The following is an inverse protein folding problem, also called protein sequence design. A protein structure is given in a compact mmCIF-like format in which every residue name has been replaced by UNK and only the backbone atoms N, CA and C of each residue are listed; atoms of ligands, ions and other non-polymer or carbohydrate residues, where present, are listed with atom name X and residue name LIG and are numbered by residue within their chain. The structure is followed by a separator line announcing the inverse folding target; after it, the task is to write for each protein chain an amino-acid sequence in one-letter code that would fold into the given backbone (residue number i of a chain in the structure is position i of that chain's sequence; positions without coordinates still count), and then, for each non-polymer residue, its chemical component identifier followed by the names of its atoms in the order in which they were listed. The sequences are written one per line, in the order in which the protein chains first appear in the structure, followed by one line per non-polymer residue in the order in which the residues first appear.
data_IF_940581382548
#
_entry.id   IF_940581382548
#
_cell.length_a   1.000
_cell.length_b   1.000
_cell.length_c   1.000
_cell.angle_alpha   90.00
_cell.angle_beta   90.00
_cell.angle_gamma   90.00
#
_symmetry.space_group_name_H-M   'P 1'
#
loop_
_entity.id
_entity.type
_entity.pdbx_description
1 polymer ?
#
# COMPACT_ATOMS: atom_id res chain seq x y z
N UNK A 1 -1.50 33.75 35.59
CA UNK A 1 -1.36 32.77 35.43
C UNK A 1 -2.89 32.40 34.67
N UNK A 2 -2.97 31.84 33.36
CA UNK A 2 -4.15 31.59 32.18
C UNK A 2 -3.37 29.98 32.26
N UNK A 3 -4.49 29.37 32.97
CA UNK A 3 -4.63 27.77 32.33
C UNK A 3 -5.60 27.74 31.36
N UNK A 4 -5.25 28.12 30.01
CA UNK A 4 -5.70 27.20 28.80
C UNK A 4 -6.57 26.02 28.96
N UNK A 5 -8.10 25.88 28.90
CA UNK A 5 -9.12 24.79 28.34
C UNK A 5 -8.49 24.25 27.26
N UNK A 6 -7.54 23.12 27.32
CA UNK A 6 -7.79 22.26 26.03
C UNK A 6 -9.39 21.75 25.74
N UNK A 7 -10.43 22.40 25.13
CA UNK A 7 -11.51 21.44 24.48
C UNK A 7 -11.32 20.08 23.94
N UNK A 8 -11.97 19.58 24.62
CA UNK A 8 -12.01 17.90 23.31
C UNK A 8 -13.38 18.65 22.82
N UNK A 9 -13.06 18.59 21.11
CA UNK A 9 -14.09 18.38 20.61
C UNK A 9 -14.70 17.30 20.24
N UNK A 10 -15.54 17.46 20.64
CA UNK A 10 -16.55 16.25 21.39
C UNK A 10 -17.30 15.78 19.97
N UNK A 11 -17.03 15.64 18.77
CA UNK A 11 -17.48 14.97 18.10
C UNK A 11 -17.09 13.80 17.28
N UNK A 12 -17.65 12.62 17.63
CA UNK A 12 -17.31 11.37 16.59
C UNK A 12 -17.17 11.34 15.32
N UNK A 13 -15.48 11.26 15.09
CA UNK A 13 -15.26 11.18 13.66
C UNK A 13 -16.08 10.13 13.23
N UNK A 14 -16.33 10.33 11.84
CA UNK A 14 -17.23 8.89 11.32
C UNK A 14 -16.47 8.64 10.14
N UNK A 15 -16.69 6.99 10.05
CA UNK A 15 -15.72 6.42 8.97
C UNK A 15 -16.56 6.99 7.35
N UNK A 16 -16.08 7.32 6.50
CA UNK A 16 -16.68 7.52 5.12
C UNK A 16 -15.62 6.75 3.90
N UNK A 17 -16.53 6.41 3.22
CA UNK A 17 -15.64 5.66 1.45
C UNK A 17 -16.04 6.48 0.78
N UNK A 18 -15.04 7.47 0.29
CA UNK A 18 -14.86 8.14 -1.31
C UNK A 18 -15.04 7.11 -2.59
N UNK A 19 -15.73 7.05 -3.27
CA UNK A 19 -16.46 6.32 -4.48
C UNK A 19 -15.51 7.63 -5.76
N UNK A 20 -14.99 7.31 -6.45
CA UNK A 20 -14.00 7.68 -7.45
C UNK A 20 -14.20 7.39 -8.72
N UNK A 21 -14.65 7.96 -10.12
CA UNK A 21 -13.91 7.83 -11.36
C UNK A 21 -12.56 7.11 -11.07
N UNK A 22 -12.45 5.70 -11.97
CA UNK A 22 -11.28 4.76 -12.26
C UNK A 22 -10.68 6.16 -13.10
N UNK A 23 -9.34 6.56 -12.79
CA UNK A 23 -7.89 6.96 -13.56
C UNK A 23 -8.43 6.55 -15.21
N UNK A 24 -7.92 7.53 -16.03
CA UNK A 24 -7.95 7.18 -17.55
C UNK A 24 -6.31 7.58 -17.85
N UNK A 25 -5.84 5.86 -18.77
CA UNK A 25 -4.48 5.80 -18.98
C UNK A 25 -3.90 5.48 -17.76
N UNK A 26 -2.47 5.67 -17.58
CA UNK A 26 -1.44 4.85 -16.62
C UNK A 26 -1.84 5.46 -14.80
N UNK A 27 -2.11 6.29 -14.60
CA UNK A 27 -2.51 6.74 -13.41
C UNK A 27 -2.57 6.17 -12.45
N UNK A 28 -2.06 6.32 -11.26
CA UNK A 28 -2.98 5.26 -10.38
C UNK A 28 -3.27 6.22 -9.00
N UNK A 29 -3.60 7.64 -9.57
CA UNK A 29 -4.66 8.96 -8.57
C UNK A 29 -6.14 8.08 -8.98
N UNK A 30 -6.74 8.40 -8.01
CA UNK A 30 -8.65 8.64 -8.36
C UNK A 30 -8.84 9.20 -9.34
N UNK A 31 -9.86 9.39 -9.98
CA UNK A 31 -10.72 10.35 -11.01
C UNK A 31 -11.41 11.21 -9.82
N UNK A 32 -12.41 11.71 -10.90
CA UNK A 32 -13.35 12.57 -9.71
C UNK A 32 -14.11 11.99 -8.64
N UNK A 33 -14.66 12.74 -8.02
CA UNK A 33 -15.54 12.00 -6.89
C UNK A 33 -16.76 11.68 -7.18
N UNK A 34 -17.16 10.31 -7.19
CA UNK A 34 -18.56 10.57 -7.71
C UNK A 34 -19.51 10.62 -6.45
N UNK A 35 -19.31 9.45 -5.33
CA UNK A 35 -20.19 9.53 -4.22
C UNK A 35 -18.99 9.65 -3.24
N UNK A 36 -19.27 10.61 -1.80
CA UNK A 36 -18.99 10.14 -0.59
C UNK A 36 -20.48 9.23 0.23
N UNK A 37 -19.76 8.12 0.52
CA UNK A 37 -20.46 7.04 1.03
C UNK A 37 -20.33 7.50 2.66
N UNK A 38 -21.31 7.91 3.57
CA UNK A 38 -21.48 8.00 4.97
C UNK A 38 -21.74 6.88 5.99
N UNK A 39 -20.90 6.17 6.78
CA UNK A 39 -21.58 5.51 7.49
C UNK A 39 -22.50 6.00 8.46
N UNK A 40 -23.50 5.55 8.77
CA UNK A 40 -24.51 5.78 9.45
C UNK A 40 -23.95 5.11 10.95
N UNK A 41 -23.35 4.11 11.54
CA UNK A 41 -22.20 3.76 12.38
C UNK A 41 -21.11 3.56 11.55
N UNK A 42 -19.98 3.79 12.99
CA UNK A 42 -18.46 3.39 12.30
C UNK A 42 -18.72 1.91 12.56
N UNK A 43 -17.34 1.20 11.60
CA UNK A 43 -17.54 -0.27 11.95
C UNK A 43 -17.08 -0.47 13.29
N UNK A 44 -17.78 -1.59 13.91
CA UNK A 44 -17.71 -2.03 14.82
C UNK A 44 -15.70 -2.85 14.91
N UNK A 45 -15.89 -3.01 13.70
CA UNK A 45 -14.47 -4.24 14.19
C UNK A 45 -14.03 -3.64 11.88
N UNK A 46 -12.76 -4.11 11.92
CA UNK A 46 -11.82 -3.85 10.18
C UNK A 46 -10.50 -4.52 10.41
N UNK A 47 -10.67 -6.00 9.79
CA UNK A 47 -9.21 -5.84 9.38
C UNK A 47 -8.30 -5.83 8.72
N UNK A 48 -7.04 -5.67 8.35
CA UNK A 48 -6.03 -4.92 7.50
C UNK A 48 -4.85 -5.76 7.51
N UNK A 49 -4.88 -6.02 6.17
CA UNK A 49 -3.30 -7.65 5.91
C UNK A 49 -2.75 -6.57 4.68
N UNK A 50 -1.54 -7.52 5.12
CA UNK A 50 -0.49 -7.14 4.06
C UNK A 50 0.38 -8.41 3.72
N UNK A 51 0.35 -8.71 2.82
CA UNK A 51 1.52 -10.32 2.83
C UNK A 51 3.12 -9.81 1.77
N UNK A 52 3.51 -10.20 2.13
CA UNK A 52 5.09 -10.46 1.27
C UNK A 52 5.44 -12.68 0.71
N UNK A 53 5.94 -11.87 -0.61
CA UNK A 53 6.06 -13.64 -1.47
C UNK A 53 7.05 -14.16 -0.58
N UNK A 54 7.60 -15.14 -0.91
CA UNK A 54 8.57 -15.99 -0.27
C UNK A 54 8.02 -17.35 -1.12
N UNK A 55 9.35 -17.35 -2.17
CA UNK A 55 9.50 -19.08 -2.98
C UNK A 55 10.90 -19.73 -1.73
N UNK A 56 10.34 -21.07 -1.76
CA UNK A 56 11.57 -22.14 -1.62
C UNK A 56 11.45 -23.13 -2.73
N UNK A 57 12.54 -23.14 -3.20
CA UNK A 57 12.61 -24.55 -4.56
C UNK A 57 13.31 -25.30 -3.75
N UNK A 58 12.97 -26.63 -3.08
CA UNK A 58 13.12 -27.77 -2.50
C UNK A 58 13.93 -28.12 -3.44
N UNK A 59 15.04 -29.00 -2.84
CA UNK A 59 15.58 -29.81 -3.99
C UNK A 59 16.83 -31.24 -3.08
N UNK A 60 16.44 -32.05 -3.05
CA UNK A 60 17.02 -33.43 -2.49
C UNK A 60 18.15 -33.75 -1.84
N UNK A 61 19.09 -32.32 -2.40
CA UNK A 61 20.59 -32.81 -1.92
C UNK A 61 20.68 -31.60 -0.60
N UNK A 62 19.71 -31.13 -0.15
CA UNK A 62 19.81 -30.31 0.97
C UNK A 62 18.67 -30.90 2.01
N UNK A 63 19.22 -31.23 3.25
CA UNK A 63 18.77 -32.01 4.66
C UNK A 63 18.23 -31.09 5.39
N UNK A 64 18.54 -29.67 4.81
CA UNK A 64 18.08 -28.09 5.91
C UNK A 64 17.11 -27.73 5.71
N UNK A 65 16.91 -27.71 4.41
CA UNK A 65 16.09 -26.99 3.59
C UNK A 65 16.54 -25.54 2.80
N UNK A 66 15.68 -25.73 1.55
CA UNK A 66 16.42 -24.51 0.94
C UNK A 66 16.26 -23.02 1.39
N UNK A 67 17.45 -22.15 1.14
CA UNK A 67 17.26 -20.32 1.46
C UNK A 67 15.65 -19.95 0.80
N UNK A 68 14.58 -19.48 1.19
CA UNK A 68 13.62 -18.61 0.38
C UNK A 68 14.42 -17.49 0.21
N UNK A 69 13.35 -17.37 -1.37
CA UNK A 69 14.11 -16.18 -2.38
C UNK A 69 12.59 -15.00 -1.92
N UNK A 70 12.94 -13.61 -1.59
CA UNK A 70 12.03 -12.83 -1.34
C UNK A 70 11.52 -12.45 -3.12
N UNK A 71 10.39 -12.55 -3.42
CA UNK A 71 9.68 -12.46 -4.42
C UNK A 71 8.71 -10.89 -4.77
N UNK A 72 8.64 -10.19 -3.40
CA UNK A 72 8.16 -8.87 -3.21
C UNK A 72 7.05 -9.01 -2.31
N UNK A 73 6.45 -7.68 -1.95
CA UNK A 73 5.15 -7.63 -1.33
C UNK A 73 3.82 -7.44 -2.31
N UNK A 74 2.57 -8.10 -1.28
CA UNK A 74 1.39 -8.54 -2.39
C UNK A 74 0.77 -6.93 -1.47
N UNK A 75 -0.41 -6.47 -2.55
CA UNK A 75 -1.39 -4.96 -2.29
C UNK A 75 -1.86 -5.16 -0.90
N UNK A 76 -2.00 -4.21 -0.10
CA UNK A 76 -2.92 -4.85 1.27
C UNK A 76 -3.92 -4.81 0.70
N UNK A 77 -5.12 -5.95 2.02
CA UNK A 77 -6.38 -6.17 1.46
C UNK A 77 -6.93 -5.62 2.69
N UNK A 78 -8.57 -4.60 2.91
CA UNK A 78 -8.97 -4.27 3.80
C UNK A 78 -10.50 -4.96 4.26
N UNK A 79 -10.88 -5.89 5.00
CA UNK A 79 -12.32 -6.26 5.44
C UNK A 79 -12.90 -5.28 6.17
N UNK A 80 -14.08 -4.47 5.82
CA UNK A 80 -14.84 -3.54 6.68
C UNK A 80 -15.95 -4.08 6.61
N UNK A 81 -16.74 -4.10 7.97
CA UNK A 81 -18.19 -4.52 8.12
C UNK A 81 -19.30 -3.19 8.26
N UNK A 82 -19.57 -3.02 7.61
CA UNK A 82 -20.81 -1.36 7.55
C UNK A 82 -22.40 -1.94 7.83
N UNK A 83 -22.81 -1.64 8.84
CA UNK A 83 -23.85 -1.88 9.43
C UNK A 83 -24.93 -0.15 9.32
N UNK A 84 -26.23 -0.81 8.44
CA UNK A 84 -27.60 0.23 7.73
C UNK A 84 -28.56 -0.39 8.39
N UNK A 85 -28.81 1.04 9.21
CA UNK A 85 -30.23 0.69 10.25
C UNK A 85 -31.35 1.93 9.97
N UNK A 86 -32.53 1.22 9.53
CA UNK A 86 -33.02 2.76 9.50
C UNK A 86 -34.81 1.91 10.40
N UNK A 87 -34.89 1.70 11.12
CA UNK A 87 -35.71 0.81 12.04
C UNK A 87 -36.46 1.89 12.56
N UNK A 88 -36.04 3.60 12.83
CA UNK A 88 -36.81 4.24 13.52
C UNK A 88 -37.61 5.24 12.68
N UNK A 89 -37.18 4.55 10.96
CA UNK A 89 -38.18 5.57 9.49
C UNK A 89 -38.18 4.13 8.47
N UNK A 90 -39.61 3.21 9.08
CA UNK A 90 -39.58 2.02 8.66
C UNK A 90 -39.88 2.26 6.67
N UNK A 91 -40.13 3.74 6.47
CA UNK A 91 -40.62 3.89 5.12
C UNK A 91 -39.55 4.37 4.37
N UNK A 92 -38.44 4.48 5.03
CA UNK A 92 -37.13 4.88 4.01
C UNK A 92 -36.63 3.45 3.40
N UNK A 93 -35.92 4.06 2.21
CA UNK A 93 -35.68 3.28 1.26
C UNK A 93 -34.27 3.34 0.78
N UNK A 94 -33.35 4.20 2.33
CA UNK A 94 -31.80 4.37 2.17
C UNK A 94 -31.53 2.99 2.54
N UNK A 95 -31.66 1.91 3.27
CA UNK A 95 -30.48 0.79 3.53
C UNK A 95 -30.67 0.39 1.81
N UNK A 96 -31.65 -0.05 1.53
CA UNK A 96 -31.59 -0.49 -0.48
C UNK A 96 -30.57 0.14 -1.02
N UNK A 97 -31.30 1.96 -1.56
CA UNK A 97 -29.54 2.64 -1.76
C UNK A 97 -28.31 2.42 -1.19
N UNK A 98 -28.19 2.55 -0.41
CA UNK A 98 -27.07 2.29 0.11
C UNK A 98 -26.43 1.13 -0.33
N UNK A 99 -26.68 -0.25 -0.17
CA UNK A 99 -26.47 -1.23 -0.78
C UNK A 99 -26.21 -1.59 -2.34
N UNK A 100 -27.00 -0.99 -2.97
CA UNK A 100 -26.62 -0.31 -4.20
C UNK A 100 -25.71 0.25 -4.71
N UNK A 101 -25.52 1.46 -3.97
CA UNK A 101 -24.31 1.95 -3.94
C UNK A 101 -22.98 1.08 -3.85
N UNK A 102 -22.93 0.37 -2.54
CA UNK A 102 -21.81 -0.46 -2.48
C UNK A 102 -21.28 -1.49 -4.00
N UNK A 103 -22.98 -2.25 -4.52
CA UNK A 103 -22.84 -2.92 -5.14
C UNK A 103 -21.98 -2.11 -6.41
N UNK A 104 -22.66 -1.22 -6.75
CA UNK A 104 -22.54 -0.39 -8.03
C UNK A 104 -20.23 -0.61 -7.58
N UNK A 105 -19.90 -0.41 -6.95
CA UNK A 105 -18.27 -0.62 -6.89
C UNK A 105 -17.43 -1.68 -7.62
N UNK A 106 -18.69 -2.77 -7.76
CA UNK A 106 -18.16 -4.01 -8.44
C UNK A 106 -18.43 -3.73 -9.85
N UNK A 107 -19.21 -3.05 -10.28
CA UNK A 107 -19.64 -2.51 -11.57
C UNK A 107 -18.87 -1.72 -12.23
N UNK A 108 -18.70 -1.95 -13.82
CA UNK A 108 -17.98 -1.00 -14.74
C UNK A 108 -19.06 0.36 -14.41
N UNK A 109 -17.55 1.29 -14.41
CA UNK A 109 -18.16 2.55 -15.28
C UNK A 109 -18.54 3.28 -16.42
N UNK A 110 -19.42 3.65 -16.50
CA UNK A 110 -19.65 4.05 -18.20
C UNK A 110 -18.36 5.10 -18.28
N UNK A 111 -18.20 6.03 -17.66
CA UNK A 111 -16.60 6.55 -18.43
C UNK A 111 -15.29 5.74 -18.98
N UNK A 112 -15.07 4.78 -18.25
CA UNK A 112 -14.22 3.51 -18.47
C UNK A 112 -14.75 2.99 -19.50
N UNK A 113 -15.94 2.41 -19.69
CA UNK A 113 -16.24 1.61 -20.83
C UNK A 113 -16.10 2.55 -22.06
N UNK A 114 -16.33 3.92 -22.13
CA UNK A 114 -16.83 4.53 -22.75
C UNK A 114 -14.64 5.45 -23.43
N UNK A 115 -14.00 5.14 -22.79
CA UNK A 115 -12.52 5.29 -22.90
C UNK A 115 -12.01 3.99 -23.15
N UNK A 116 -12.66 3.00 -23.34
CA UNK A 116 -11.76 1.96 -23.60
C UNK A 116 -11.11 1.18 -22.54
N UNK A 117 -11.32 1.61 -21.28
CA UNK A 117 -10.40 0.89 -20.83
C UNK A 117 -11.50 0.36 -19.07
N UNK A 118 -12.17 -0.99 -19.53
CA UNK A 118 -13.39 -1.13 -18.25
C UNK A 118 -12.44 -1.29 -17.21
N UNK A 119 -13.15 -0.03 -15.85
CA UNK A 119 -12.80 -0.62 -14.62
C UNK A 119 -13.75 0.13 -13.70
N UNK A 120 -13.79 -0.54 -12.13
CA UNK A 120 -14.80 -0.16 -11.56
C UNK A 120 -14.40 0.96 -10.92
N UNK A 121 -15.43 1.66 -10.02
CA UNK A 121 -15.10 2.34 -9.19
C UNK A 121 -14.04 2.30 -8.44
N UNK A 122 -13.19 3.38 -8.34
CA UNK A 122 -11.96 3.35 -7.23
C UNK A 122 -12.43 4.33 -5.73
N UNK A 123 -11.90 3.39 -4.83
CA UNK A 123 -12.38 3.70 -3.37
C UNK A 123 -11.29 4.30 -2.73
N UNK A 124 -11.75 5.24 -1.68
CA UNK A 124 -10.88 5.24 -0.65
C UNK A 124 -11.44 5.42 0.86
N UNK A 125 -11.18 4.31 1.71
CA UNK A 125 -11.85 4.74 3.03
C UNK A 125 -11.10 5.85 3.92
N UNK A 126 -11.75 6.50 4.85
CA UNK A 126 -11.50 7.25 5.77
C UNK A 126 -11.85 7.06 6.97
N UNK A 127 -11.14 7.34 8.16
CA UNK A 127 -11.75 7.39 9.22
C UNK A 127 -10.73 8.11 10.30
N UNK A 128 -11.28 9.24 10.82
CA UNK A 128 -10.53 10.20 11.39
C UNK A 128 -8.85 10.18 11.02
N UNK A 129 -7.84 10.10 11.72
CA UNK A 129 -6.38 10.21 11.96
C UNK A 129 -5.64 8.95 11.50
N UNK A 130 -6.52 8.21 11.30
CA UNK A 130 -6.17 6.36 11.06
C UNK A 130 -5.93 6.38 9.40
N UNK A 131 -4.53 7.08 9.24
CA UNK A 131 -3.79 7.29 7.88
C UNK A 131 -3.24 5.70 7.32
N UNK A 132 -3.05 5.01 8.25
CA UNK A 132 -2.98 3.25 7.89
C UNK A 132 -3.97 2.79 7.07
N UNK A 133 -5.31 3.55 7.52
CA UNK A 133 -6.52 2.34 6.34
C UNK A 133 -6.61 3.71 5.21
N UNK A 134 -6.06 4.54 4.87
CA UNK A 134 -6.49 5.10 4.23
C UNK A 134 -5.36 4.72 2.86
N UNK A 135 -6.14 4.38 1.96
CA UNK A 135 -5.17 3.60 0.24
C UNK A 135 -6.19 3.89 -0.47
N UNK A 136 -5.66 3.88 -1.69
CA UNK A 136 -6.60 3.95 -3.06
C UNK A 136 -6.57 2.23 -3.39
N UNK A 137 -8.11 1.91 -3.55
CA UNK A 137 -8.75 0.53 -3.36
C UNK A 137 -9.55 0.61 -4.83
N UNK A 138 -9.92 -0.83 -5.41
CA UNK A 138 -10.73 -1.53 -5.84
C UNK A 138 -11.96 -1.98 -4.92
N UNK A 139 -13.04 -2.33 -5.01
CA UNK A 139 -14.42 -2.83 -4.27
C UNK A 139 -13.99 -4.22 -4.66
N UNK A 140 -13.66 -5.38 -4.13
CA UNK A 140 -12.98 -6.97 -4.62
C UNK A 140 -14.67 -7.67 -4.46
N UNK A 141 -15.09 -7.52 -3.61
CA UNK A 141 -16.37 -8.07 -3.30
C UNK A 141 -17.51 -7.12 -2.17
N UNK A 142 -18.53 -7.40 -2.32
CA UNK A 142 -19.63 -7.09 -0.77
C UNK A 142 -20.96 -7.99 -0.79
N UNK A 143 -20.66 -8.17 0.32
CA UNK A 143 -21.63 -9.32 0.96
C UNK A 143 -22.76 -8.85 1.72
N UNK A 144 -23.78 -8.77 1.18
CA UNK A 144 -25.19 -7.85 1.98
C UNK A 144 -26.12 -9.16 2.61
N UNK A 145 -25.55 -8.70 4.07
CA UNK A 145 -27.09 -9.74 4.97
C UNK A 145 -28.31 -8.62 5.55
N UNK A 146 -29.50 -9.08 4.75
CA UNK A 146 -30.68 -8.14 5.41
C UNK A 146 -31.34 -9.12 6.65
N UNK A 147 -31.70 -8.09 7.60
CA UNK A 147 -31.95 -8.53 8.85
C UNK A 147 -32.89 -8.30 9.53
N UNK A 148 -33.89 -7.14 8.82
CA UNK A 148 -34.97 -6.19 8.87
C UNK A 148 -35.51 -6.18 7.98
N UNK A 149 -36.99 -5.84 7.80
CA UNK A 149 -37.83 -5.69 6.95
C UNK A 149 -39.12 -4.53 7.54
N UNK A 150 -39.67 -3.69 6.34
CA UNK A 150 -41.05 -2.80 6.53
C UNK A 150 -41.95 -3.91 6.62
N UNK A 151 -43.07 -3.21 6.33
CA UNK A 151 -44.52 -4.21 6.01
C UNK A 151 -44.51 -4.61 4.23
N UNK A 152 -44.10 -3.73 3.72
CA UNK A 152 -43.32 -3.96 2.42
C UNK A 152 -42.64 -4.93 1.69
N UNK A 153 -41.90 -5.46 2.52
CA UNK A 153 -41.49 -6.16 2.53
C UNK A 153 -39.47 -5.88 2.09
N UNK A 154 -39.81 -4.26 2.13
CA UNK A 154 -38.27 -3.66 1.69
C UNK A 154 -37.38 -3.49 2.97
N UNK A 155 -36.28 -3.77 2.90
CA UNK A 155 -35.20 -3.95 4.00
C UNK A 155 -34.71 -2.64 3.99
N UNK A 156 -35.05 -2.40 5.86
CA UNK A 156 -34.57 -1.42 6.41
C UNK A 156 -33.22 -1.87 7.62
N UNK A 157 -32.95 -2.90 7.24
CA UNK A 157 -31.47 -3.12 8.40
C UNK A 157 -30.85 -4.10 7.21
N UNK A 158 -29.46 -3.77 7.12
CA UNK A 158 -28.59 -4.66 6.43
C UNK A 158 -27.24 -4.40 7.28
N UNK A 159 -26.33 -5.82 7.14
CA UNK A 159 -24.62 -5.63 7.61
C UNK A 159 -24.80 -5.95 6.21
N UNK A 160 -23.50 -5.26 5.75
CA UNK A 160 -22.75 -5.37 4.62
C UNK A 160 -21.36 -5.72 4.78
N UNK A 161 -20.73 -6.89 4.24
CA UNK A 161 -19.24 -7.04 4.27
C UNK A 161 -18.33 -6.81 3.36
N UNK A 162 -17.52 -5.63 3.12
CA UNK A 162 -17.04 -4.57 1.90
C UNK A 162 -15.69 -5.16 1.66
N UNK A 163 -15.55 -5.89 0.87
CA UNK A 163 -13.55 -6.17 0.55
C UNK A 163 -12.78 -5.19 -0.30
N UNK A 164 -11.89 -4.44 0.22
CA UNK A 164 -11.18 -3.89 -0.04
C UNK A 164 -9.78 -3.69 -0.91
N UNK A 165 -9.45 -4.07 -2.03
CA UNK A 165 -8.06 -4.53 -2.88
C UNK A 165 -7.41 -2.97 -2.81
N UNK A 166 -6.12 -3.09 -1.95
CA UNK A 166 -5.12 -1.89 -2.34
C UNK A 166 -4.77 -1.63 -4.35
N UNK A 167 -4.65 -0.91 -4.52
CA UNK A 167 -4.38 0.17 -5.68
C UNK A 167 -2.83 0.67 -5.47
N UNK A 168 -1.69 -0.15 -5.77
CA UNK A 168 -0.69 0.56 -5.20
C UNK A 168 0.05 1.69 -6.49
N UNK A 169 -0.28 2.67 -5.13
CA UNK A 169 0.59 4.04 -5.99
C UNK A 169 2.09 4.25 -5.92
N UNK A 170 2.27 4.61 -6.94
CA UNK A 170 4.06 4.54 -6.56
C UNK A 170 4.36 6.02 -5.59
N UNK A 171 5.11 5.36 -4.48
CA UNK A 171 5.51 6.17 -3.88
C UNK A 171 6.89 6.71 -4.24
N UNK A 172 6.66 7.99 -4.39
CA UNK A 172 7.87 8.78 -5.41
C UNK A 172 9.09 8.00 -4.00
N UNK A 173 9.76 6.82 -3.99
CA UNK A 173 10.83 6.28 -3.19
C UNK A 173 11.23 4.84 -3.14
N UNK A 174 10.20 4.15 -3.90
CA UNK A 174 10.73 2.96 -3.94
C UNK A 174 11.29 2.82 -5.78
N UNK A 175 12.64 2.62 -5.48
CA UNK A 175 13.43 2.31 -6.93
C UNK A 175 12.82 1.09 -7.26
N UNK A 176 11.87 0.57 -8.48
CA UNK A 176 10.96 -0.42 -9.03
C UNK A 176 12.69 -1.36 -9.24
N UNK A 177 12.87 -1.78 -9.12
CA UNK A 177 13.91 -3.81 -8.87
C UNK A 177 13.70 -4.29 -10.55
N UNK A 178 13.48 -3.70 -11.50
CA UNK A 178 13.19 -3.66 -12.86
C UNK A 178 13.98 -3.19 -13.48
N UNK A 179 15.39 -3.39 -14.22
CA UNK A 179 16.16 -2.86 -15.15
C UNK A 179 16.95 -1.98 -15.15
N UNK A 180 17.76 -2.31 -14.16
CA UNK A 180 19.18 -1.44 -14.98
C UNK A 180 20.11 -2.47 -13.97
N UNK A 181 21.25 -3.30 -15.34
CA UNK A 181 22.08 -3.69 -14.68
C UNK A 181 22.98 -2.83 -14.49
N UNK A 182 23.90 -3.63 -13.63
CA UNK A 182 25.28 -2.81 -13.16
C UNK A 182 25.12 -1.11 -12.40
N UNK A 183 24.67 -1.02 -11.41
CA UNK A 183 24.41 0.34 -10.81
C UNK A 183 26.03 0.30 -9.72
N UNK A 184 26.76 0.90 -10.36
CA UNK A 184 28.27 1.52 -9.94
C UNK A 184 28.04 2.65 -9.52
N UNK A 185 28.68 3.13 -7.82
CA UNK A 185 28.22 4.02 -7.57
C UNK A 185 29.44 5.12 -7.18
N UNK A 186 29.55 6.13 -7.05
CA UNK A 186 30.73 7.24 -6.45
C UNK A 186 30.14 7.51 -5.28
N UNK A 187 31.37 7.30 -4.23
CA UNK A 187 31.39 8.07 -3.31
C UNK A 187 32.76 8.85 -2.39
N UNK A 188 32.34 9.85 -1.99
CA UNK A 188 33.50 10.98 -1.81
C UNK A 188 34.06 10.48 -0.71
N UNK A 189 35.11 10.16 -0.53
CA UNK A 189 35.66 9.93 0.99
C UNK A 189 36.00 10.92 1.62
N UNK A 190 35.06 10.42 2.80
CA UNK A 190 35.67 11.81 3.85
C UNK A 190 36.29 11.67 5.12
N UNK A 191 37.09 12.05 6.14
CA UNK A 191 37.90 11.74 6.70
C UNK A 191 37.25 10.82 8.04
N UNK A 192 37.99 9.74 8.25
CA UNK A 192 37.52 8.70 8.55
C UNK A 192 37.06 7.49 8.04
N UNK A 193 36.68 7.55 6.57
CA UNK A 193 36.27 6.51 5.93
C UNK A 193 37.77 5.44 5.81
N UNK A 194 37.42 4.00 5.59
CA UNK A 194 38.42 3.39 4.99
C UNK A 194 37.59 2.23 3.83
N UNK A 195 38.53 2.15 3.24
CA UNK A 195 37.50 0.76 1.98
C UNK A 195 36.77 -0.21 3.05
N UNK A 196 37.54 -1.11 3.65
CA UNK A 196 36.91 -1.67 4.48
C UNK A 196 35.54 -1.23 5.06
N UNK A 197 35.22 -0.41 5.58
CA UNK A 197 34.35 0.23 6.22
C UNK A 197 33.22 0.45 4.93
N UNK A 198 33.84 1.07 3.87
CA UNK A 198 32.88 1.49 2.34
C UNK A 198 32.25 -0.12 2.16
N UNK A 199 33.10 -1.49 1.76
CA UNK A 199 33.10 -2.21 1.36
C UNK A 199 31.58 -2.61 1.99
N UNK A 200 31.70 -3.03 3.52
CA UNK A 200 30.88 -3.40 4.48
C UNK A 200 29.68 -1.90 4.46
N UNK A 201 29.60 -1.62 4.27
CA UNK A 201 28.80 -0.25 4.60
C UNK A 201 27.79 -0.58 2.61
N UNK A 202 28.56 -0.99 1.85
CA UNK A 202 27.93 -0.49 0.13
C UNK A 202 27.52 -2.78 0.14
N UNK A 203 28.50 -3.61 0.57
CA UNK A 203 28.07 -4.68 0.30
C UNK A 203 27.95 -5.84 1.18
N UNK A 204 27.70 -5.29 2.78
CA UNK A 204 27.40 -5.95 3.78
C UNK A 204 29.11 -6.43 4.32
N UNK A 205 30.00 -7.08 3.80
CA UNK A 205 31.37 -7.67 3.40
C UNK A 205 32.29 -6.68 3.55
N UNK A 206 32.72 -6.38 4.67
CA UNK A 206 34.18 -5.67 4.90
C UNK A 206 35.39 -6.41 4.16
N UNK A 207 35.13 -7.63 3.78
CA UNK A 207 36.38 -7.99 2.97
C UNK A 207 36.69 -8.07 0.93
N UNK A 208 35.28 -7.52 0.91
CA UNK A 208 35.16 -6.82 -0.49
C UNK A 208 36.36 -5.84 -1.04
N UNK A 209 36.57 -5.16 -0.01
CA UNK A 209 37.81 -3.84 -0.04
C UNK A 209 38.73 -4.10 -0.97
N UNK A 210 39.16 -5.00 -1.51
CA UNK A 210 39.91 -5.13 -2.69
C UNK A 210 39.47 -4.79 -3.90
N UNK A 211 37.97 -5.46 -3.90
CA UNK A 211 37.51 -4.80 -5.73
C UNK A 211 37.23 -3.56 -5.58
N UNK A 212 37.28 -3.08 -4.53
CA UNK A 212 36.84 -1.27 -4.25
C UNK A 212 38.65 -1.06 -4.98
N UNK A 213 39.57 -1.43 -4.15
CA UNK A 213 40.88 -0.93 -4.71
C UNK A 213 41.09 -0.97 -5.88
N UNK A 214 40.80 -2.46 -6.53
CA UNK A 214 41.49 -3.16 -7.80
C UNK A 214 40.43 -1.75 -9.04
N UNK A 215 39.48 -1.59 -8.65
CA UNK A 215 38.24 -0.56 -9.87
C UNK A 215 38.90 0.57 -9.96
N UNK A 216 39.76 1.16 -8.86
CA UNK A 216 39.81 2.69 -8.29
C UNK A 216 41.66 2.65 -8.18
N UNK A 217 42.64 1.57 -8.86
CA UNK A 217 43.64 1.59 -9.03
C UNK A 217 44.64 2.30 -7.41
N UNK A 218 44.25 1.53 -6.54
CA UNK A 218 44.60 2.28 -4.94
C UNK A 218 45.59 1.19 -5.00
N UNK A 219 46.92 1.45 -4.55
CA UNK A 219 48.08 0.81 -4.49
C UNK A 219 47.83 0.44 -2.68
N UNK A 220 48.27 1.27 -1.94
CA UNK A 220 47.69 1.56 -0.37
C UNK A 220 46.61 1.92 -0.13
N UNK A 221 45.53 -0.21 0.45
CA UNK A 221 44.30 0.81 0.42
C UNK A 221 44.41 1.55 2.23
N UNK A 222 45.42 1.69 2.83
CA UNK A 222 45.41 1.85 4.15
C UNK A 222 45.72 3.98 4.26
N UNK A 223 45.58 4.30 3.01
CA UNK A 223 46.01 5.79 2.73
C UNK A 223 44.93 6.14 1.78
N UNK A 224 43.66 6.62 2.17
CA UNK A 224 42.28 7.17 1.49
C UNK A 224 41.97 8.62 2.21
N UNK A 225 42.65 9.64 0.68
CA UNK A 225 42.70 10.99 1.26
C UNK A 225 41.85 11.31 0.71
N UNK A 226 41.20 12.49 2.10
CA UNK A 226 39.71 12.81 2.08
C UNK A 226 39.24 13.60 0.90
N UNK A 227 38.47 13.57 0.05
CA UNK A 227 37.45 14.82 -1.24
C UNK A 227 37.76 13.77 -2.50
N UNK A 228 38.59 12.37 -2.36
CA UNK A 228 38.53 11.91 -3.70
C UNK A 228 37.39 11.06 -3.38
N UNK A 229 37.33 10.76 -4.85
CA UNK A 229 35.75 10.07 -5.75
C UNK A 229 36.18 9.08 -5.66
N UNK A 230 35.53 8.06 -5.01
CA UNK A 230 36.14 6.45 -5.60
C UNK A 230 34.49 5.34 -6.33
N UNK A 231 34.85 5.09 -6.56
CA UNK A 231 33.99 4.23 -7.52
C UNK A 231 33.69 3.24 -6.86
N UNK A 232 32.89 2.43 -5.96
CA UNK A 232 31.88 1.33 -6.10
C UNK A 232 31.93 0.49 -6.95
N UNK A 233 32.28 -0.63 -7.39
CA UNK A 233 31.48 -1.70 -8.38
C UNK A 233 30.02 -2.29 -8.21
N UNK A 234 29.62 -2.85 -8.89
CA UNK A 234 28.04 -3.36 -9.02
C UNK A 234 28.23 -4.71 -7.93
N UNK A 235 27.31 -5.08 -7.12
CA UNK A 235 27.35 -6.30 -6.11
C UNK A 235 27.91 -7.01 -6.86
N UNK A 236 26.93 -7.84 -7.95
CA UNK A 236 27.94 -8.95 -8.58
C UNK A 236 29.00 -8.84 -9.31
N UNK A 237 29.57 -7.83 -9.43
CA UNK A 237 31.10 -7.86 -9.96
C UNK A 237 32.02 -8.10 -8.46
N UNK A 238 31.40 -7.71 -7.65
CA UNK A 238 32.16 -8.42 -6.51
C UNK A 238 32.10 -9.50 -6.01
N UNK A 239 31.45 -10.72 -6.70
CA UNK A 239 31.49 -12.02 -6.57
C UNK A 239 30.89 -12.23 -5.61
N UNK A 240 29.65 -11.34 -4.39
CA UNK A 240 28.84 -11.73 -3.55
C UNK A 240 27.29 -11.75 -4.01
#
# INVERSE_FOLDING_TARGET
MSLSSFGVGDSLVKATLAIHQPPIGSSTTPGALMKMFNFDFNPAQMSLSRRALWKTTPTAAVRDGAVPEFMGPEPREMTVEIFLDRSTDPDSNDVRKNVEALFSCCETTAASIAAKQPSTPWVVFEWGAFSTARFNAYVSSVEASYTLFNTNGMPIRATCQVNLHEIPSSTLGQNPTSGALTTRRVHRVVAGDSLQLLAWREYGDATAWRTIAEANDIDDPKVLTPGIELMLPAAEEVGI
#
